data_IF_845040101405
#
_entry.id   IF_845040101405
#
_cell.length_a   1.000
_cell.length_b   1.000
_cell.length_c   1.000
_cell.angle_alpha   90.00
_cell.angle_beta   90.00
_cell.angle_gamma   90.00
#
_symmetry.space_group_name_H-M   'P 1'
#
loop_
_entity.id
_entity.type
_entity.pdbx_description
1 polymer ?
#
# COMPACT_ATOMS: atom_id res chain seq x y z
N UNK A 1 39.78 -6.14 -1.62
CA UNK A 1 38.46 -6.86 -1.47
C UNK A 1 37.83 -6.01 0.00
N UNK A 2 39.12 -6.33 0.85
CA UNK A 2 38.81 -5.41 2.25
C UNK A 2 38.01 -4.25 2.40
N UNK A 3 38.24 -3.45 1.41
CA UNK A 3 37.63 -1.97 1.08
C UNK A 3 36.34 -1.81 0.23
N UNK A 4 36.13 -3.52 -0.51
CA UNK A 4 34.91 -3.28 -1.06
C UNK A 4 33.98 -4.20 -0.17
N UNK A 5 34.49 -4.78 0.54
CA UNK A 5 33.65 -5.65 1.88
C UNK A 5 32.87 -4.31 2.96
N UNK A 6 33.97 -3.69 3.48
CA UNK A 6 33.75 -2.57 4.16
C UNK A 6 32.76 -1.60 3.44
N UNK A 7 32.28 -1.39 2.82
CA UNK A 7 31.81 -0.67 1.37
C UNK A 7 30.45 -0.58 0.93
N UNK A 8 30.12 -2.43 1.34
CA UNK A 8 29.23 -3.34 1.39
C UNK A 8 28.22 -2.97 2.68
N UNK A 9 29.05 -3.35 4.10
CA UNK A 9 28.57 -3.59 5.44
C UNK A 9 28.52 -1.82 5.58
N UNK A 10 28.81 -0.89 5.44
CA UNK A 10 28.63 0.70 5.83
C UNK A 10 27.05 1.24 4.93
N UNK A 11 26.66 0.23 3.66
CA UNK A 11 25.43 0.60 3.27
C UNK A 11 24.12 -0.43 3.66
N UNK A 12 24.84 -1.88 3.72
CA UNK A 12 23.78 -2.09 4.97
C UNK A 12 23.45 -1.58 6.29
N UNK A 13 24.43 -1.23 6.41
CA UNK A 13 24.34 -0.31 8.47
C UNK A 13 23.32 0.64 7.60
N UNK A 14 23.74 1.34 6.94
CA UNK A 14 22.91 2.66 6.44
C UNK A 14 21.49 2.44 5.33
N UNK A 15 21.07 1.86 5.95
CA UNK A 15 19.75 1.05 4.90
C UNK A 15 18.92 1.08 6.23
N UNK A 16 18.01 2.58 5.53
CA UNK A 16 16.85 2.52 6.36
C UNK A 16 15.99 1.46 6.70
N UNK A 17 14.77 1.86 6.96
CA UNK A 17 13.54 0.70 7.13
C UNK A 17 13.72 -0.26 6.44
N UNK A 18 13.53 -1.69 5.70
CA UNK A 18 13.69 -1.99 4.72
C UNK A 18 12.10 -2.41 4.26
N UNK A 19 12.52 -2.52 2.93
CA UNK A 19 11.25 -2.06 2.01
C UNK A 19 10.28 -3.70 2.49
N UNK A 20 9.34 -3.28 1.67
CA UNK A 20 8.17 -4.45 1.88
C UNK A 20 8.41 -6.05 1.59
N UNK A 21 9.36 -5.47 -0.15
CA UNK A 21 9.90 -6.46 -0.96
C UNK A 21 10.40 -7.13 -0.17
N UNK A 22 11.26 -6.38 0.83
CA UNK A 22 12.82 -6.91 1.31
C UNK A 22 12.22 -7.76 2.58
N UNK A 23 11.44 -7.35 3.47
CA UNK A 23 10.72 -7.92 4.64
C UNK A 23 9.72 -9.63 3.78
N UNK A 24 9.17 -9.44 2.85
CA UNK A 24 8.26 -10.68 2.33
C UNK A 24 9.99 -11.97 1.91
N UNK A 25 10.76 -11.49 1.01
CA UNK A 25 12.44 -12.15 1.04
C UNK A 25 12.28 -12.57 2.33
N UNK A 26 12.73 -11.87 3.34
CA UNK A 26 13.21 -12.37 4.59
C UNK A 26 11.78 -13.39 5.18
N UNK A 27 10.40 -12.99 4.90
CA UNK A 27 9.84 -14.26 5.63
C UNK A 27 10.03 -16.03 4.97
N UNK A 28 10.02 -15.63 3.65
CA UNK A 28 10.28 -16.62 2.65
C UNK A 28 11.75 -17.35 3.07
N UNK A 29 12.64 -16.33 3.18
CA UNK A 29 13.95 -17.14 3.49
C UNK A 29 14.00 -18.32 4.82
N UNK A 30 13.27 -17.14 5.58
CA UNK A 30 13.06 -18.07 6.98
C UNK A 30 11.69 -19.19 7.41
N UNK A 31 10.70 -19.11 6.14
CA UNK A 31 10.16 -20.65 5.68
C UNK A 31 10.71 -21.64 4.71
N UNK A 32 10.63 -21.17 3.61
CA UNK A 32 10.56 -22.39 2.54
C UNK A 32 11.63 -22.30 2.81
N UNK A 33 12.77 -21.85 2.87
CA UNK A 33 14.26 -22.46 2.55
C UNK A 33 14.95 -23.08 3.48
N UNK A 34 14.57 -22.06 4.86
CA UNK A 34 15.34 -22.15 6.30
C UNK A 34 14.18 -22.59 7.33
N UNK A 35 13.24 -23.09 7.25
CA UNK A 35 11.72 -23.32 8.26
C UNK A 35 12.19 -24.72 9.01
N UNK A 36 11.65 -24.19 10.25
CA UNK A 36 11.70 -25.12 11.11
C UNK A 36 10.26 -26.04 11.40
N UNK A 37 9.45 -26.65 12.06
CA UNK A 37 8.30 -26.88 12.36
C UNK A 37 8.28 -28.02 13.43
N UNK A 38 7.40 -28.02 14.33
CA UNK A 38 7.17 -28.41 15.76
C UNK A 38 7.03 -28.04 17.17
N UNK A 39 7.85 -28.06 17.69
CA UNK A 39 7.92 -27.16 18.79
C UNK A 39 9.60 -26.86 18.97
N UNK A 40 9.82 -26.02 19.98
CA UNK A 40 11.20 -25.46 20.08
C UNK A 40 11.97 -26.63 20.55
N UNK A 41 11.66 -27.10 21.78
CA UNK A 41 12.53 -28.46 22.01
C UNK A 41 12.42 -29.33 21.22
N UNK A 42 11.33 -29.66 20.22
CA UNK A 42 11.48 -30.96 19.09
C UNK A 42 11.28 -30.32 17.98
N UNK A 43 12.06 -29.44 17.10
CA UNK A 43 12.01 -28.92 15.85
C UNK A 43 12.57 -30.27 14.66
N UNK A 44 11.66 -30.31 13.71
CA UNK A 44 12.15 -30.83 12.56
C UNK A 44 12.20 -29.93 11.29
N UNK A 45 12.83 -30.16 10.17
CA UNK A 45 13.10 -29.42 9.08
C UNK A 45 12.20 -29.98 8.25
N UNK A 46 11.74 -28.88 7.90
CA UNK A 46 11.09 -28.77 6.01
C UNK A 46 11.67 -27.78 5.38
N UNK A 47 12.34 -26.73 5.52
CA UNK A 47 13.10 -25.68 4.62
C UNK A 47 13.94 -26.67 3.72
N UNK A 48 13.67 -25.89 2.22
CA UNK A 48 14.19 -26.92 1.29
C UNK A 48 16.06 -26.53 0.91
N UNK A 49 16.14 -25.29 1.83
CA UNK A 49 17.51 -25.19 1.69
C UNK A 49 18.56 -26.00 2.98
N UNK A 50 17.64 -26.45 3.71
CA UNK A 50 18.48 -27.16 4.89
C UNK A 50 18.47 -28.76 4.62
N UNK A 51 17.85 -29.22 3.83
CA UNK A 51 17.61 -30.77 3.19
C UNK A 51 18.95 -30.60 2.56
N UNK A 52 19.55 -29.84 1.18
CA UNK A 52 20.36 -30.10 1.10
C UNK A 52 21.70 -30.25 1.22
N UNK A 53 22.25 -29.54 1.87
CA UNK A 53 23.67 -30.19 2.17
C UNK A 53 23.32 -30.56 3.42
N UNK A 54 23.99 -31.87 3.59
CA UNK A 54 24.16 -32.57 4.81
C UNK A 54 24.66 -32.34 5.82
N UNK A 55 25.31 -31.41 5.82
CA UNK A 55 26.57 -30.90 6.99
C UNK A 55 25.52 -29.40 7.76
N UNK A 56 24.97 -29.35 6.95
CA UNK A 56 23.98 -27.74 7.76
C UNK A 56 22.81 -28.33 8.16
N UNK A 57 21.78 -29.59 7.60
CA UNK A 57 20.83 -30.22 8.15
C UNK A 57 21.49 -30.80 9.25
N UNK A 58 22.77 -31.15 9.77
CA UNK A 58 22.96 -31.80 11.23
C UNK A 58 23.72 -30.52 11.95
N UNK A 59 23.96 -29.27 11.64
CA UNK A 59 25.02 -28.42 11.82
C UNK A 59 23.35 -27.63 13.16
N UNK A 60 22.12 -27.54 11.95
CA UNK A 60 20.86 -26.33 12.27
C UNK A 60 20.22 -27.20 13.38
N UNK A 61 20.33 -28.53 13.78
CA UNK A 61 19.62 -28.88 15.01
C UNK A 61 20.76 -28.68 16.27
N UNK A 62 21.85 -28.36 16.53
CA UNK A 62 22.34 -28.55 17.28
C UNK A 62 22.30 -27.35 18.63
N UNK A 63 22.46 -26.86 19.20
CA UNK A 63 22.57 -25.78 20.12
C UNK A 63 23.43 -24.76 19.78
N UNK A 64 24.05 -25.21 18.97
CA UNK A 64 24.78 -23.57 18.01
C UNK A 64 24.54 -22.81 17.16
N UNK A 65 22.61 -23.23 17.07
CA UNK A 65 21.77 -22.72 16.20
C UNK A 65 21.01 -21.77 17.23
N UNK A 66 20.43 -21.03 17.11
CA UNK A 66 19.51 -20.52 18.06
C UNK A 66 17.62 -20.88 17.69
N UNK A 67 17.14 -21.69 18.06
CA UNK A 67 15.55 -21.79 17.56
C UNK A 67 14.65 -20.75 18.16
N UNK A 68 13.90 -19.93 17.18
CA UNK A 68 13.06 -18.75 17.97
C UNK A 68 11.83 -19.16 17.68
N UNK A 69 10.61 -19.23 18.37
CA UNK A 69 9.15 -19.06 17.44
C UNK A 69 9.37 -18.33 16.62
N UNK A 70 8.50 -18.97 15.04
CA UNK A 70 8.24 -18.14 14.11
C UNK A 70 6.90 -16.94 14.63
N UNK A 71 7.33 -15.49 14.33
CA UNK A 71 6.49 -14.82 14.20
C UNK A 71 6.88 -13.56 13.06
N UNK A 72 5.53 -12.56 13.01
CA UNK A 72 5.67 -11.14 12.10
C UNK A 72 7.14 -10.69 12.00
N UNK A 73 8.04 -10.49 12.99
CA UNK A 73 9.18 -9.91 13.71
C UNK A 73 10.22 -10.82 12.60
N UNK A 74 10.21 -12.05 12.00
CA UNK A 74 11.14 -12.66 11.13
C UNK A 74 11.31 -12.23 9.94
N UNK A 75 10.20 -11.05 9.49
CA UNK A 75 10.41 -10.14 8.21
C UNK A 75 11.39 -9.05 8.11
N UNK A 76 11.57 -8.72 9.93
CA UNK A 76 12.86 -7.79 9.91
C UNK A 76 14.01 -8.06 10.06
N UNK A 77 14.15 -9.88 9.79
CA UNK A 77 15.35 -10.38 10.29
C UNK A 77 16.03 -10.40 8.58
N UNK A 78 16.92 -10.26 8.59
CA UNK A 78 18.44 -10.44 7.80
C UNK A 78 18.64 -11.58 7.37
N UNK A 79 19.33 -12.05 6.55
CA UNK A 79 20.31 -13.23 6.28
C UNK A 79 21.50 -13.11 5.31
N UNK A 80 22.20 -13.69 5.71
CA UNK A 80 23.10 -13.77 4.37
C UNK A 80 23.72 -15.41 3.78
N UNK A 81 23.03 -15.58 2.73
CA UNK A 81 23.31 -16.72 1.68
C UNK A 81 24.58 -17.40 1.91
N UNK A 82 25.70 -16.51 2.07
CA UNK A 82 27.32 -17.33 2.29
C UNK A 82 27.48 -17.66 3.45
N UNK A 83 26.95 -17.81 4.53
CA UNK A 83 26.98 -18.01 5.66
C UNK A 83 25.88 -19.33 6.42
N UNK A 84 26.38 -19.87 7.32
CA UNK A 84 25.23 -20.87 8.05
C UNK A 84 24.52 -19.74 9.18
N UNK A 85 23.27 -20.39 9.22
CA UNK A 85 22.66 -19.54 9.78
C UNK A 85 22.56 -19.03 11.34
N UNK A 86 22.89 -18.24 11.92
CA UNK A 86 23.07 -18.42 13.60
C UNK A 86 21.90 -18.72 14.20
N UNK A 87 20.83 -18.73 13.39
CA UNK A 87 19.13 -18.60 14.42
C UNK A 87 18.18 -18.86 12.89
N UNK A 88 17.33 -20.06 13.43
CA UNK A 88 16.22 -20.31 12.67
C UNK A 88 14.75 -20.37 13.52
N UNK A 89 13.57 -20.26 12.55
CA UNK A 89 12.88 -20.41 12.78
C UNK A 89 11.44 -21.24 13.20
N UNK A 90 10.72 -21.63 14.26
CA UNK A 90 9.98 -22.95 14.06
C UNK A 90 8.87 -22.12 14.24
N UNK A 91 7.88 -23.03 13.28
CA UNK A 91 6.62 -22.72 13.17
C UNK A 91 5.90 -24.51 13.62
N UNK A 92 5.01 -23.89 14.69
CA UNK A 92 4.11 -25.23 15.31
C UNK A 92 3.31 -25.98 14.40
N UNK A 93 2.90 -25.27 13.11
CA UNK A 93 2.43 -25.98 12.63
C UNK A 93 2.12 -25.49 10.82
N UNK A 94 1.99 -25.76 9.86
CA UNK A 94 1.48 -24.97 8.26
C UNK A 94 0.71 -24.24 7.96
N UNK A 95 -0.29 -23.71 8.43
CA UNK A 95 -1.73 -23.46 9.08
C UNK A 95 -1.07 -22.20 9.80
N UNK A 96 -0.31 -21.84 10.47
CA UNK A 96 0.22 -21.05 11.17
C UNK A 96 0.96 -20.11 10.36
N UNK A 97 1.94 -20.56 9.10
CA UNK A 97 2.71 -20.04 7.77
C UNK A 97 1.63 -18.61 7.33
N UNK A 98 0.39 -19.44 7.03
CA UNK A 98 -0.98 -18.41 6.48
C UNK A 98 -1.09 -17.46 7.73
N UNK A 99 -1.30 -18.02 9.15
CA UNK A 99 -1.51 -16.83 9.71
C UNK A 99 -0.65 -15.65 9.96
N UNK A 100 1.17 -15.84 10.09
CA UNK A 100 1.75 -15.00 10.00
C UNK A 100 1.36 -14.21 8.91
N UNK A 101 1.64 -14.64 7.38
CA UNK A 101 1.96 -13.96 6.43
C UNK A 101 0.73 -12.94 6.43
N UNK A 102 -0.66 -13.18 6.53
CA UNK A 102 -1.93 -12.40 6.56
C UNK A 102 -1.63 -11.46 7.98
N UNK A 103 -1.28 -11.81 8.64
CA UNK A 103 -0.49 -10.85 9.72
C UNK A 103 0.48 -9.37 9.05
N UNK A 104 1.32 -10.12 8.42
CA UNK A 104 2.28 -9.48 7.82
C UNK A 104 1.25 -8.72 6.46
N UNK A 105 0.83 -9.23 5.84
CA UNK A 105 -0.05 -8.49 4.65
C UNK A 105 -1.08 -7.50 4.84
N UNK A 106 -1.39 -7.60 6.64
CA UNK A 106 -2.45 -6.58 6.89
C UNK A 106 -1.24 -5.02 7.51
N UNK A 107 0.02 -5.34 7.31
CA UNK A 107 1.15 -4.20 7.46
C UNK A 107 1.41 -3.44 6.45
N UNK A 108 1.00 -4.38 4.78
CA UNK A 108 1.58 -3.43 4.00
C UNK A 108 0.53 -2.30 3.54
N UNK A 109 1.21 -1.89 2.62
CA UNK A 109 0.54 -0.19 2.43
C UNK A 109 -0.60 -0.53 1.33
N UNK A 110 -0.95 -1.39 0.48
CA UNK A 110 -1.84 -2.64 -0.36
C UNK A 110 -2.93 -2.47 0.65
N UNK A 111 -2.68 -2.74 1.95
CA UNK A 111 -3.89 -3.03 2.78
C UNK A 111 -4.12 -2.07 3.47
N UNK A 112 -3.23 -1.30 4.04
CA UNK A 112 -3.39 -0.30 5.35
C UNK A 112 -3.78 1.09 4.62
N UNK A 113 -3.88 1.48 3.67
CA UNK A 113 -4.39 2.97 2.47
C UNK A 113 -3.33 4.36 3.16
N UNK A 114 -4.59 4.93 3.07
CA UNK A 114 -4.38 6.11 3.61
C UNK A 114 -3.20 6.93 3.52
N UNK A 115 -2.95 7.83 4.22
CA UNK A 115 -1.78 8.76 3.53
C UNK A 115 -0.83 8.03 3.74
N UNK A 116 -0.30 7.02 4.59
CA UNK A 116 1.00 6.11 4.04
C UNK A 116 1.31 5.45 2.82
N UNK A 117 -0.82 4.64 2.77
CA UNK A 117 0.00 4.24 1.27
C UNK A 117 0.12 5.00 0.30
N UNK A 118 -0.13 5.94 0.18
CA UNK A 118 -0.34 7.07 -1.12
C UNK A 118 1.20 7.51 -1.21
N UNK A 119 1.94 7.57 0.24
CA UNK A 119 3.31 8.16 0.31
C UNK A 119 4.34 7.16 -0.52
N UNK A 120 3.88 5.92 -0.61
CA UNK A 120 4.74 4.63 -0.55
C UNK A 120 4.63 5.14 -1.99
N UNK A 121 3.08 4.91 -2.37
CA UNK A 121 2.81 4.64 -3.88
C UNK A 121 3.65 5.46 -4.64
N UNK A 122 3.63 7.12 -4.33
CA UNK A 122 4.13 8.39 -4.83
C UNK A 122 5.84 8.07 -4.74
N UNK A 123 6.41 7.23 -3.87
CA UNK A 123 7.68 6.71 -3.80
C UNK A 123 8.33 5.76 -4.64
N UNK A 124 7.28 4.78 -4.74
CA UNK A 124 7.44 3.87 -5.88
C UNK A 124 7.79 4.21 -7.14
N UNK A 125 7.37 5.38 -7.64
CA UNK A 125 6.71 5.67 -9.05
C UNK A 125 6.34 5.02 -9.76
N UNK A 126 5.73 4.30 -9.74
CA UNK A 126 5.03 3.02 -10.15
C UNK A 126 3.60 3.49 -10.42
N UNK A 127 2.69 2.97 -11.59
CA UNK A 127 1.09 3.05 -11.70
C UNK A 127 0.89 1.69 -10.94
N UNK A 128 -0.15 3.00 -9.84
CA UNK A 128 -1.02 1.79 -9.24
C UNK A 128 -2.13 3.05 -9.19
N UNK A 129 -3.09 2.21 -8.64
CA UNK A 129 -4.81 1.83 -8.44
C UNK A 129 -4.85 2.69 -6.91
N UNK A 130 -5.51 4.08 -6.51
CA UNK A 130 -6.53 4.39 -5.37
C UNK A 130 -7.64 4.52 -5.37
N UNK A 131 -8.56 3.97 -4.50
CA UNK A 131 -9.99 3.81 -4.07
C UNK A 131 -10.26 4.72 -3.55
N UNK A 132 -10.88 6.06 -3.18
CA UNK A 132 -11.86 6.56 -2.55
C UNK A 132 -13.01 6.03 -2.06
N UNK A 133 -13.30 6.53 -0.40
CA UNK A 133 -14.18 5.90 0.25
C UNK A 133 -16.06 5.87 -0.51
N UNK A 134 -15.69 7.09 -1.38
CA UNK A 134 -17.05 7.23 -2.57
C UNK A 134 -16.81 5.45 -3.74
N UNK A 135 -16.02 4.97 -3.56
CA UNK A 135 -16.07 3.84 -5.08
C UNK A 135 -15.07 4.34 -6.21
N UNK A 136 -14.84 5.23 -6.09
CA UNK A 136 -13.92 6.47 -7.29
C UNK A 136 -12.37 5.54 -7.37
N UNK A 137 -12.07 5.46 -8.76
CA UNK A 137 -11.22 4.20 -8.29
C UNK A 137 -10.25 5.43 -9.55
N UNK A 138 -8.90 6.16 -9.34
CA UNK A 138 -7.62 6.60 -9.62
C UNK A 138 -6.57 6.16 -9.91
N UNK A 139 -6.43 5.49 -11.29
CA UNK A 139 -5.13 4.30 -11.88
C UNK A 139 -4.28 5.25 -13.01
N UNK A 140 -3.21 5.70 -12.15
CA UNK A 140 -2.26 6.26 -12.66
C UNK A 140 -0.90 6.43 -11.97
N UNK A 141 0.25 7.16 -12.47
CA UNK A 141 1.45 7.24 -11.75
C UNK A 141 1.48 8.74 -10.72
N UNK A 142 0.97 8.35 -9.31
CA UNK A 142 1.38 9.59 -8.39
C UNK A 142 2.42 10.18 -8.11
N UNK A 143 2.42 11.21 -8.11
CA UNK A 143 3.45 12.18 -8.06
C UNK A 143 3.31 13.19 -6.79
N UNK A 144 1.90 13.46 -6.39
CA UNK A 144 1.63 14.38 -5.34
C UNK A 144 0.80 14.26 -4.79
N UNK A 145 0.83 14.21 -3.41
CA UNK A 145 -0.55 14.22 -2.17
C UNK A 145 0.05 15.73 -1.22
N UNK A 146 -1.28 16.60 -0.84
CA UNK A 146 -1.22 17.30 0.78
C UNK A 146 -1.62 16.56 1.46
N UNK A 147 -1.24 16.86 2.20
CA UNK A 147 -2.16 16.43 3.94
C UNK A 147 -2.20 17.55 4.58
N UNK A 148 -3.13 17.34 5.61
CA UNK A 148 -3.49 17.91 6.65
C UNK A 148 -4.24 17.56 7.50
N UNK A 149 -3.59 17.53 8.91
CA UNK A 149 -4.18 16.89 10.08
C UNK A 149 -3.85 15.26 10.09
N UNK A 150 -2.65 15.13 9.19
CA UNK A 150 -2.51 13.29 8.98
C UNK A 150 -3.60 13.08 7.89
N UNK A 151 -4.38 13.54 7.25
CA UNK A 151 -4.85 13.29 6.19
C UNK A 151 -4.54 13.37 4.80
N UNK A 152 -4.92 12.60 3.51
CA UNK A 152 -4.74 13.44 2.61
C UNK A 152 -6.38 14.39 2.07
N UNK A 153 -5.71 15.65 1.34
CA UNK A 153 -6.68 16.44 1.51
C UNK A 153 -6.83 16.86 -0.28
N UNK A 154 -5.72 15.85 -1.34
CA UNK A 154 -5.53 16.38 -2.26
C UNK A 154 -4.99 15.48 -3.00
N UNK A 155 -5.16 14.55 -3.55
CA UNK A 155 -4.24 14.05 -4.65
C UNK A 155 -3.68 14.23 -6.22
N UNK A 156 -2.73 13.95 -6.77
CA UNK A 156 -2.43 14.24 -8.33
C UNK A 156 -1.94 13.04 -8.65
N UNK A 157 -1.90 12.65 -10.06
CA UNK A 157 -1.02 11.96 -11.07
C UNK A 157 -0.77 12.70 -12.40
N UNK A 158 0.39 12.26 -12.55
CA UNK A 158 0.58 12.41 -13.91
C UNK A 158 0.61 11.48 -14.89
N UNK A 159 0.93 11.78 -16.01
CA UNK A 159 0.23 11.24 -17.47
C UNK A 159 -0.48 9.92 -17.41
N UNK A 160 -0.70 9.15 -18.66
CA UNK A 160 -2.01 8.65 -18.48
C UNK A 160 -2.74 8.04 -17.36
N UNK A 161 -3.95 8.81 -16.96
CA UNK A 161 -4.69 8.18 -15.78
C UNK A 161 -6.06 7.79 -16.39
N UNK A 162 -6.62 7.14 -15.99
CA UNK A 162 -8.03 6.52 -15.66
C UNK A 162 -8.94 6.37 -14.38
N UNK A 163 -10.49 6.65 -14.83
CA UNK A 163 -11.14 6.60 -13.69
C UNK A 163 -11.96 5.50 -13.69
N UNK A 164 -12.32 4.77 -12.47
CA UNK A 164 -12.92 3.75 -12.82
C UNK A 164 -13.79 3.35 -12.12
N UNK A 165 -15.05 2.40 -11.64
CA UNK A 165 -15.91 2.36 -10.55
C UNK A 165 -16.11 0.84 -10.29
N UNK A 166 -15.67 0.13 -9.75
CA UNK A 166 -15.96 -1.04 -9.16
C UNK A 166 -15.61 -2.17 -10.67
N UNK A 167 -14.32 -1.58 -10.82
CA UNK A 167 -13.19 -2.21 -11.92
C UNK A 167 -13.29 -2.14 -13.31
N UNK A 168 -14.56 -0.84 -13.34
CA UNK A 168 -15.40 -0.60 -14.82
C UNK A 168 -14.75 1.12 -15.06
N UNK A 169 -13.79 1.66 -15.72
CA UNK A 169 -13.92 2.77 -16.51
C UNK A 169 -14.79 3.20 -16.65
N UNK A 170 -14.69 4.74 -16.26
CA UNK A 170 -16.08 5.86 -16.48
C UNK A 170 -16.11 6.40 -17.34
N UNK A 171 -16.97 5.90 -18.34
CA UNK A 171 -17.63 7.02 -19.85
C UNK A 171 -16.50 8.09 -19.75
N UNK A 172 -16.01 8.56 -20.57
CA UNK A 172 -15.39 10.01 -20.78
C UNK A 172 -14.20 10.07 -19.79
N UNK A 173 -13.79 9.10 -18.83
CA UNK A 173 -12.21 9.31 -18.14
C UNK A 173 -11.55 8.62 -17.99
N UNK A 174 -11.40 7.86 -19.67
CA UNK A 174 -10.05 6.62 -19.52
C UNK A 174 -8.99 7.73 -20.05
N UNK A 175 -7.78 6.65 -20.53
CA UNK A 175 -6.37 7.50 -20.59
C UNK A 175 -6.47 8.53 -21.48
N UNK A 176 -7.22 8.24 -22.14
CA UNK A 176 -7.34 9.42 -23.31
C UNK A 176 -8.01 10.90 -23.46
N UNK A 177 -8.30 11.08 -22.26
CA UNK A 177 -9.35 12.10 -21.17
C UNK A 177 -8.39 12.62 -20.26
N UNK A 178 -7.51 11.67 -19.82
CA UNK A 178 -6.59 12.56 -18.65
C UNK A 178 -5.15 11.85 -19.11
N UNK A 179 -4.80 12.28 -20.44
CA UNK A 179 -3.41 12.32 -20.77
C UNK A 179 -2.48 12.96 -20.32
N UNK A 180 -2.62 14.47 -19.62
CA UNK A 180 -1.63 15.17 -19.06
C UNK A 180 -1.55 14.57 -17.26
N UNK A 181 -2.74 13.88 -16.82
CA UNK A 181 -3.09 13.30 -14.97
C UNK A 181 -3.81 14.02 -14.86
N UNK A 182 -4.46 13.43 -13.40
CA UNK A 182 -5.80 13.99 -12.82
C UNK A 182 -5.18 14.47 -11.37
N UNK A 183 -6.21 15.54 -11.32
CA UNK A 183 -6.17 15.81 -9.68
C UNK A 183 -7.24 16.11 -9.25
N UNK A 184 -7.36 15.94 -7.40
CA UNK A 184 -8.79 15.79 -6.74
C UNK A 184 -8.28 16.42 -5.24
N UNK A 185 -9.33 17.37 -5.07
CA UNK A 185 -9.75 17.51 -3.31
C UNK A 185 -9.97 16.43 -2.91
N UNK A 186 -9.48 16.18 -1.73
CA UNK A 186 -10.20 14.32 -1.06
C UNK A 186 -10.96 15.53 0.42
N UNK A 187 -12.07 14.93 0.79
CA UNK A 187 -12.71 15.40 2.24
C UNK A 187 -14.18 16.26 2.13
N UNK A 188 -14.50 16.89 3.07
CA UNK A 188 -15.80 17.15 3.05
C UNK A 188 -16.00 18.81 2.59
N UNK A 189 -16.74 19.26 2.21
CA UNK A 189 -16.65 21.01 2.58
C UNK A 189 -16.56 21.80 3.71
N UNK A 190 -15.88 22.67 3.53
CA UNK A 190 -15.38 23.49 5.09
C UNK A 190 -16.95 24.33 5.57
N UNK A 191 -17.22 23.59 6.66
CA UNK A 191 -18.84 23.80 7.42
C UNK A 191 -19.66 23.09 7.63
N UNK A 192 -19.02 21.89 6.39
CA UNK A 192 -20.79 21.04 6.02
C UNK A 192 -20.34 19.63 6.52
N UNK A 193 -20.87 19.13 7.64
CA UNK A 193 -21.12 18.28 8.32
C UNK A 193 -21.07 17.31 7.18
N UNK A 194 -21.80 17.08 6.02
CA UNK A 194 -22.65 15.97 5.27
C UNK A 194 -21.23 16.06 3.95
N UNK A 195 -21.22 13.96 3.39
CA UNK A 195 -19.93 14.39 2.46
C UNK A 195 -20.65 14.69 1.24
N UNK A 196 -20.30 15.03 0.02
CA UNK A 196 -21.15 15.47 -1.06
C UNK A 196 -21.74 14.14 -1.71
N UNK A 197 -20.96 12.97 -1.73
CA UNK A 197 -21.70 11.80 -2.24
C UNK A 197 -22.86 11.43 -1.21
N UNK A 198 -22.88 11.88 0.18
CA UNK A 198 -24.10 11.58 0.51
C UNK A 198 -25.35 12.67 0.52
N UNK A 199 -25.20 14.05 -0.06
CA UNK A 199 -26.02 14.78 -0.22
C UNK A 199 -27.11 14.35 -1.12
N UNK A 200 -28.54 14.62 -0.62
CA UNK A 200 -29.48 14.37 -1.03
C UNK A 200 -29.46 15.73 -2.50
N UNK A 201 -30.26 15.69 -3.64
CA UNK A 201 -30.74 16.68 -4.66
C UNK A 201 -30.81 17.91 -4.23
N UNK A 202 -31.85 18.20 -2.74
CA UNK A 202 -32.12 19.12 -2.46
C UNK A 202 -31.19 19.77 -1.82
N UNK A 203 -29.96 18.90 -1.15
CA UNK A 203 -28.96 19.53 -0.34
C UNK A 203 -27.86 20.35 -1.62
N UNK A 204 -27.97 19.48 -2.32
CA UNK A 204 -26.67 19.51 -3.10
C UNK A 204 -27.02 21.15 -4.49
N UNK A 205 -28.46 21.28 -4.76
CA UNK A 205 -28.82 22.82 -4.79
C UNK A 205 -29.21 23.45 -4.28
N UNK A 206 -29.05 23.06 -3.11
CA UNK A 206 -28.69 24.36 -1.70
C UNK A 206 -27.35 25.32 -1.97
N UNK A 207 -26.83 24.03 -2.16
CA UNK A 207 -24.98 24.49 -1.83
C UNK A 207 -24.72 24.86 -3.50
N UNK A 208 -25.40 25.18 -4.75
CA UNK A 208 -25.43 25.40 -6.09
C UNK A 208 -24.88 24.44 -6.97
N UNK A 209 -24.28 23.13 -6.13
CA UNK A 209 -23.95 21.84 -6.69
C UNK A 209 -24.75 21.13 -8.13
N UNK A 210 -25.20 21.80 -8.85
CA UNK A 210 -25.85 21.23 -9.85
C UNK A 210 -25.29 21.85 -11.44
N UNK A 211 -25.79 21.05 -12.43
CA UNK A 211 -25.69 21.20 -13.90
C UNK A 211 -25.81 22.65 -14.40
N UNK A 212 -24.95 22.86 -14.87
CA UNK A 212 -24.89 24.29 -15.43
C UNK A 212 -25.26 25.41 -14.29
N UNK A 213 -24.58 25.52 -13.22
CA UNK A 213 -24.27 26.71 -12.29
C UNK A 213 -22.85 26.38 -12.03
N UNK A 214 -22.26 27.95 -11.77
CA UNK A 214 -20.85 28.47 -11.80
C UNK A 214 -20.66 28.31 -9.93
N UNK A 215 -20.04 27.20 -9.51
CA UNK A 215 -19.77 26.37 -7.82
C UNK A 215 -18.47 27.02 -7.32
N UNK A 216 -19.02 27.44 -5.94
CA UNK A 216 -17.36 27.76 -5.78
C UNK A 216 -17.23 26.23 -4.14
N UNK A 217 -16.40 25.83 -4.68
CA UNK A 217 -16.33 24.47 -3.20
C UNK A 217 -14.98 24.70 -2.83
N UNK A 218 -15.06 25.10 -1.59
CA UNK A 218 -14.31 25.09 -0.32
C UNK A 218 -14.34 24.13 0.15
N UNK A 219 -13.59 23.57 0.11
CA UNK A 219 -12.95 22.06 0.86
C UNK A 219 -12.37 22.13 2.44
N UNK A 220 -12.35 21.25 3.58
CA UNK A 220 -12.14 21.44 4.73
C UNK A 220 -10.35 21.52 4.61
N UNK A 221 -9.58 20.95 3.56
CA UNK A 221 -8.06 21.42 3.69
C UNK A 221 -7.50 22.74 3.00
N UNK A 222 -8.78 23.71 2.97
CA UNK A 222 -9.00 25.03 2.56
C UNK A 222 -8.18 25.07 1.04
N UNK A 223 -8.42 23.79 0.16
CA UNK A 223 -8.50 23.79 -1.35
C UNK A 223 -10.13 24.33 -1.83
N UNK A 224 -9.66 25.13 -2.73
CA UNK A 224 -10.65 25.74 -3.57
C UNK A 224 -10.84 25.48 -4.91
N UNK A 225 -12.33 25.13 -5.49
CA UNK A 225 -12.67 24.81 -6.71
C UNK A 225 -13.72 25.40 -7.13
N UNK A 226 -13.63 26.13 -8.34
CA UNK A 226 -13.93 27.17 -8.69
C UNK A 226 -14.04 26.68 -10.31
N UNK A 227 -15.74 26.43 -10.63
CA UNK A 227 -15.90 26.65 -12.16
C UNK A 227 -17.02 26.20 -12.51
N UNK A 228 -17.68 26.09 -13.55
CA UNK A 228 -18.98 25.83 -14.25
C UNK A 228 -19.06 23.93 -14.46
N UNK A 229 -19.83 23.58 -13.53
CA UNK A 229 -20.85 22.20 -13.66
C UNK A 229 -21.03 22.04 -14.50
N UNK A 230 -20.48 20.74 -15.55
CA UNK A 230 -21.14 20.38 -16.65
C UNK A 230 -21.70 19.18 -16.21
N UNK A 231 -21.42 18.10 -15.62
CA UNK A 231 -21.81 16.96 -15.23
C UNK A 231 -21.48 16.76 -13.92
N UNK A 232 -22.13 15.47 -13.15
CA UNK A 232 -21.74 14.76 -12.08
C UNK A 232 -21.84 13.20 -12.59
N UNK A 233 -20.77 12.24 -11.85
CA UNK A 233 -21.29 10.76 -12.14
C UNK A 233 -21.79 10.67 -11.05
N UNK A 234 -22.39 9.42 -10.86
CA UNK A 234 -22.88 8.89 -10.05
C UNK A 234 -22.48 7.03 -9.92
N UNK A 235 -22.23 6.81 -9.02
CA UNK A 235 -22.64 5.22 -8.46
C UNK A 235 -23.81 4.73 -8.93
N UNK A 236 -24.13 3.10 -8.66
CA UNK A 236 -25.27 2.53 -8.34
C UNK A 236 -26.04 2.61 -7.66
N UNK A 237 -25.52 3.21 -6.08
CA UNK A 237 -26.42 4.00 -5.09
C UNK A 237 -27.08 5.45 -5.42
N UNK A 238 -26.62 6.11 -6.19
CA UNK A 238 -26.94 7.30 -6.66
C UNK A 238 -25.97 8.25 -5.78
N UNK A 239 -25.17 8.06 -5.71
CA UNK A 239 -23.93 9.11 -4.63
C UNK A 239 -23.24 9.32 -5.69
N UNK A 240 -22.92 10.85 -5.83
CA UNK A 240 -22.20 11.82 -6.70
C UNK A 240 -20.18 10.88 -5.91
N UNK A 241 -19.90 10.18 -7.01
CA UNK A 241 -18.35 10.16 -7.32
C UNK A 241 -17.56 11.00 -8.02
N UNK A 242 -17.90 12.01 -8.90
CA UNK A 242 -17.31 12.52 -9.65
C UNK A 242 -18.29 14.05 -10.42
N UNK A 243 -17.06 15.28 -10.09
CA UNK A 243 -17.96 16.15 -10.87
C UNK A 243 -17.11 16.82 -11.72
N UNK A 244 -17.57 16.91 -12.95
CA UNK A 244 -17.24 17.78 -13.92
C UNK A 244 -16.96 19.17 -13.99
N UNK A 245 -15.92 20.15 -14.39
CA UNK A 245 -16.29 21.39 -14.66
C UNK A 245 -15.75 21.87 -15.81
N UNK A 246 -16.09 22.43 -16.80
CA UNK A 246 -15.70 23.51 -17.28
C UNK A 246 -14.63 24.73 -17.13
N UNK A 247 -14.04 24.40 -17.46
CA UNK A 247 -12.42 25.92 -17.36
C UNK A 247 -13.07 26.84 -18.29
#
# INVERSE_FOLDING_TARGET
IEAAEKAVEDLQNNMGELSEMAQIRNLHWWTVEYGLIGTLENPKIYGAGLLSPIGESAWCMTDNVKKLPYTIEAAQQSFDITKVQPQLYVTPDFAYLSLILEEFANTMALRTGGLSGIKKLIDSKALGTVELSTGLQISGVFTNVIEHEGKPIYLQTTGKTALANREKELVGHGTAAHLEGFGSPIGKLKGINLAIEDMSPRDLKAYDIYEGETATLEFEGNIKVVGKIITGKRNLHGEIILISFKN
#
